data_IF_976295540948
#
_entry.id   IF_976295540948
#
_cell.length_a   1.000
_cell.length_b   1.000
_cell.length_c   1.000
_cell.angle_alpha   90.00
_cell.angle_beta   90.00
_cell.angle_gamma   90.00
#
_symmetry.space_group_name_H-M   'P 1'
#
loop_
_entity.id
_entity.type
_entity.pdbx_description
1 polymer ?
#
# COMPACT_ATOMS: atom_id res chain seq x y z
N UNK A 1 -20.62 4.75 -5.56
CA UNK A 1 -21.52 4.19 -4.09
C UNK A 1 -20.76 2.86 -3.67
N UNK A 2 -20.68 2.47 -2.41
CA UNK A 2 -19.63 0.95 -2.40
C UNK A 2 -20.77 -0.23 -1.83
N UNK A 3 -20.40 -0.89 -2.40
CA UNK A 3 -22.12 -1.89 -2.10
C UNK A 3 -21.19 -3.18 -1.52
N UNK A 4 -19.76 -3.88 -1.62
CA UNK A 4 -19.16 -4.47 -1.54
C UNK A 4 -17.92 -4.33 -0.82
N UNK A 5 -17.39 -4.53 0.29
CA UNK A 5 -16.32 -4.32 0.81
C UNK A 5 -15.94 -5.24 1.63
N UNK A 6 -14.19 -5.22 0.76
CA UNK A 6 -13.01 -6.45 1.33
C UNK A 6 -12.96 -5.77 2.83
N UNK A 7 -12.58 -6.43 3.86
CA UNK A 7 -11.69 -6.32 4.67
C UNK A 7 -10.11 -7.03 4.71
N UNK A 8 -9.16 -6.50 5.02
CA UNK A 8 -8.15 -7.35 5.31
C UNK A 8 -7.42 -6.60 6.99
N UNK A 9 -7.11 -7.65 7.07
CA UNK A 9 -6.42 -7.87 8.72
C UNK A 9 -4.78 -8.00 8.80
N UNK A 10 -4.41 -7.72 9.49
CA UNK A 10 -2.70 -7.56 10.09
C UNK A 10 -2.36 -9.58 10.33
N UNK A 11 -2.04 -10.38 9.46
CA UNK A 11 -2.00 -12.01 10.30
C UNK A 11 -1.52 -11.80 11.42
N UNK A 12 -2.09 -13.11 12.43
CA UNK A 12 -1.48 -13.29 13.41
C UNK A 12 -1.98 -11.80 14.69
N UNK A 13 -2.75 -10.94 14.42
CA UNK A 13 -2.87 -10.06 15.49
C UNK A 13 -4.76 -9.93 16.06
N UNK A 14 -4.53 -10.26 17.28
CA UNK A 14 -6.19 -10.60 17.55
C UNK A 14 -7.03 -9.43 17.55
N UNK A 15 -6.13 -8.03 17.99
CA UNK A 15 -6.73 -6.84 17.89
C UNK A 15 -7.42 -6.86 16.65
N UNK A 16 -7.04 -6.80 15.80
CA UNK A 16 -6.85 -6.22 14.12
C UNK A 16 -8.59 -7.37 13.71
N UNK A 17 -8.45 -8.56 14.37
CA UNK A 17 -9.58 -9.11 13.87
C UNK A 17 -10.82 -9.22 14.82
N UNK A 18 -10.19 -8.78 15.88
CA UNK A 18 -11.70 -7.79 16.59
C UNK A 18 -12.27 -7.07 15.96
N UNK A 19 -11.63 -5.46 16.05
CA UNK A 19 -12.04 -4.29 15.06
C UNK A 19 -12.64 -4.77 13.67
N UNK A 20 -12.26 -6.06 13.00
CA UNK A 20 -12.73 -6.33 11.74
C UNK A 20 -14.64 -6.91 11.59
N UNK A 21 -14.45 -7.66 12.99
CA UNK A 21 -15.47 -7.69 12.85
C UNK A 21 -16.51 -7.16 13.55
N UNK A 22 -16.22 -5.67 14.32
CA UNK A 22 -17.18 -4.89 14.94
C UNK A 22 -17.28 -3.86 13.50
N UNK A 23 -16.20 -4.02 13.05
CA UNK A 23 -16.68 -3.02 11.51
C UNK A 23 -17.70 -3.98 10.48
N UNK A 24 -17.60 -5.17 10.40
CA UNK A 24 -18.71 -5.90 9.56
C UNK A 24 -19.53 -5.98 10.19
N UNK A 25 -20.06 -5.60 11.48
CA UNK A 25 -21.38 -5.28 11.69
C UNK A 25 -21.95 -4.75 11.48
N UNK A 26 -21.23 -3.22 11.64
CA UNK A 26 -21.57 -1.53 11.44
C UNK A 26 -21.70 -1.78 9.73
N UNK A 27 -20.78 -2.37 9.19
CA UNK A 27 -21.10 -2.26 7.76
C UNK A 27 -22.49 -3.28 7.13
N UNK A 28 -22.72 -4.33 7.69
CA UNK A 28 -24.31 -4.94 7.32
C UNK A 28 -25.48 -4.40 7.60
N UNK A 29 -25.13 -3.26 9.30
CA UNK A 29 -26.29 -2.93 9.64
C UNK A 29 -26.67 -1.37 8.70
N UNK A 30 -25.53 -1.24 7.93
CA UNK A 30 -25.93 -0.05 6.81
C UNK A 30 -25.93 -0.67 5.28
N UNK A 31 -26.62 -1.94 5.51
CA UNK A 31 -26.40 -2.89 4.28
C UNK A 31 -25.58 -3.32 2.99
N UNK A 32 -24.36 -2.84 3.31
CA UNK A 32 -23.07 -3.51 2.57
C UNK A 32 -22.78 -4.45 3.07
N UNK A 33 -22.50 -5.20 1.82
CA UNK A 33 -21.99 -6.60 2.18
C UNK A 33 -20.25 -6.85 2.36
N UNK A 34 -19.64 -7.74 3.11
CA UNK A 34 -18.39 -8.00 3.61
C UNK A 34 -17.61 -9.51 3.00
N UNK A 35 -17.10 -9.13 2.08
CA UNK A 35 -16.05 -10.38 2.03
C UNK A 35 -14.75 -10.20 2.45
N UNK A 36 -14.32 -11.36 2.92
CA UNK A 36 -12.92 -11.52 3.28
C UNK A 36 -11.69 -12.47 2.80
N UNK A 37 -12.02 -13.29 1.77
CA UNK A 37 -11.33 -14.11 0.95
C UNK A 37 -10.54 -13.47 -0.16
N UNK A 38 -9.64 -13.55 -0.29
CA UNK A 38 -8.79 -13.08 -1.50
C UNK A 38 -9.85 -13.18 -2.87
N UNK A 39 -9.77 -14.14 -3.22
CA UNK A 39 -11.41 -14.43 -4.60
C UNK A 39 -12.15 -13.91 -4.54
N UNK A 40 -13.07 -13.43 -3.50
CA UNK A 40 -14.29 -12.89 -3.21
C UNK A 40 -13.55 -11.28 -3.59
N UNK A 41 -12.24 -11.30 -2.72
CA UNK A 41 -12.45 -9.87 -2.86
C UNK A 41 -11.99 -9.40 -4.33
N UNK A 42 -10.78 -9.97 -4.84
CA UNK A 42 -10.93 -9.37 -6.48
C UNK A 42 -11.87 -9.62 -7.36
N UNK A 43 -13.08 -10.44 -6.86
CA UNK A 43 -14.79 -10.29 -8.27
C UNK A 43 -15.29 -9.41 -7.74
N UNK A 44 -15.53 -9.34 -6.50
CA UNK A 44 -16.72 -8.69 -5.90
C UNK A 44 -16.46 -6.95 -5.30
N UNK A 45 -15.21 -6.67 -4.46
CA UNK A 45 -15.42 -5.76 -3.63
C UNK A 45 -15.51 -4.52 -4.63
N UNK A 46 -15.72 -3.51 -4.19
CA UNK A 46 -15.54 -2.29 -4.50
C UNK A 46 -14.56 -1.25 -3.83
N UNK A 47 -14.47 -1.68 -2.55
CA UNK A 47 -13.51 -0.97 -1.83
C UNK A 47 -12.92 -1.69 -0.76
N UNK A 48 -11.22 -1.71 -0.27
CA UNK A 48 -10.61 -2.61 0.37
C UNK A 48 -10.26 -1.93 1.80
N UNK A 49 -11.11 -2.27 2.92
CA UNK A 49 -10.57 -1.63 4.43
C UNK A 49 -9.63 -2.73 4.47
N UNK A 50 -8.20 -1.82 5.25
CA UNK A 50 -7.27 -2.93 6.11
C UNK A 50 -7.16 -2.34 7.08
N UNK A 51 -7.15 -2.97 8.25
CA UNK A 51 -7.01 -3.03 9.48
C UNK A 51 -5.55 -3.46 9.80
N UNK A 52 -5.01 -2.31 9.88
CA UNK A 52 -3.37 -2.52 10.47
C UNK A 52 -2.30 -1.67 10.29
N UNK A 53 -1.41 -1.32 9.98
CA UNK A 53 -0.46 -0.47 9.66
C UNK A 53 -0.11 0.19 8.64
N UNK A 54 1.37 0.26 7.82
CA UNK A 54 2.03 0.51 6.34
C UNK A 54 2.23 -0.39 6.11
N UNK A 55 2.47 -1.90 6.65
CA UNK A 55 2.72 -2.85 6.00
C UNK A 55 1.76 -3.31 5.86
N UNK A 56 0.68 -3.71 6.04
CA UNK A 56 -0.24 -4.56 6.39
C UNK A 56 -1.37 -3.61 4.92
N UNK A 57 -1.04 -2.09 4.59
CA UNK A 57 -1.37 -1.28 3.36
C UNK A 57 -0.57 -2.06 2.27
N UNK A 58 0.68 -1.71 2.45
CA UNK A 58 1.61 -1.78 1.15
C UNK A 58 1.46 -3.17 0.75
N UNK A 59 0.94 -4.23 1.56
CA UNK A 59 0.75 -5.89 1.10
C UNK A 59 -0.45 -5.40 0.23
N UNK A 60 -1.54 -5.08 1.06
CA UNK A 60 -2.51 -5.43 0.18
C UNK A 60 -2.47 -4.80 -1.40
N UNK A 61 -2.05 -3.14 -1.00
CA UNK A 61 -1.61 -2.49 -2.59
C UNK A 61 -1.13 -3.31 -3.57
N UNK A 62 -0.19 -4.68 -3.40
CA UNK A 62 0.44 -4.78 -4.55
C UNK A 62 -0.25 -6.17 -4.92
N UNK A 63 -0.94 -6.98 -3.57
CA UNK A 63 -1.76 -7.85 -3.97
C UNK A 63 -3.06 -7.59 -4.74
N UNK A 64 -3.89 -6.62 -4.63
CA UNK A 64 -5.22 -6.23 -5.40
C UNK A 64 -4.54 -4.98 -6.45
N UNK A 65 -3.03 -4.96 -7.25
CA UNK A 65 -2.51 -3.62 -7.84
C UNK A 65 -3.47 -3.73 -8.97
N UNK A 66 -3.32 -4.71 -9.69
CA UNK A 66 -4.73 -5.34 -10.92
C UNK A 66 -5.77 -4.95 -11.08
N UNK A 67 -6.53 -4.66 -9.96
CA UNK A 67 -7.77 -4.64 -9.93
C UNK A 67 -8.45 -3.20 -9.52
N UNK A 68 -7.43 -2.59 -9.38
CA UNK A 68 -7.42 -0.90 -8.93
C UNK A 68 -8.73 -0.82 -8.16
N UNK A 69 -8.94 -1.67 -7.43
CA UNK A 69 -9.84 -1.14 -6.03
C UNK A 69 -9.50 -0.32 -5.55
N UNK A 70 -9.93 0.65 -4.72
CA UNK A 70 -9.69 1.64 -3.83
C UNK A 70 -9.16 0.83 -2.37
N UNK A 71 -8.20 1.00 -1.84
CA UNK A 71 -7.77 1.10 -0.75
C UNK A 71 -8.37 2.03 0.83
N UNK A 72 -8.84 1.86 1.60
CA UNK A 72 -8.86 2.99 2.81
C UNK A 72 -7.78 2.03 4.26
N UNK A 73 -7.12 2.61 4.43
CA UNK A 73 -6.14 2.40 5.78
C UNK A 73 -6.13 2.72 7.02
N UNK A 74 -6.69 1.78 7.64
CA UNK A 74 -7.50 1.52 9.70
C UNK A 74 -6.57 1.65 10.55
N UNK A 75 -6.17 2.69 10.84
CA UNK A 75 -4.92 2.25 11.49
C UNK A 75 -4.91 1.68 13.32
N UNK A 76 -4.53 0.64 13.69
CA UNK A 76 -4.72 0.06 14.76
C UNK A 76 -4.12 0.70 16.27
N UNK A 77 -2.78 1.41 15.92
CA UNK A 77 -1.94 1.76 16.95
C UNK A 77 -1.62 3.28 16.18
N UNK A 78 -0.18 3.69 16.37
CA UNK A 78 -0.02 4.95 16.20
C UNK A 78 0.09 5.38 14.40
N UNK A 79 -0.39 6.44 14.15
CA UNK A 79 -0.69 6.83 12.83
C UNK A 79 0.87 6.84 12.15
N UNK A 80 0.71 6.50 10.85
CA UNK A 80 1.55 5.62 9.84
C UNK A 80 1.23 7.32 8.60
N UNK A 81 2.87 6.24 7.76
CA UNK A 81 2.33 7.27 6.55
C UNK A 81 1.46 7.06 5.67
N UNK A 82 0.63 5.72 5.68
CA UNK A 82 -0.09 5.71 4.98
C UNK A 82 -1.64 4.96 5.14
N UNK A 83 -1.50 4.91 6.33
CA UNK A 83 -2.73 4.15 7.20
C UNK A 83 -3.59 5.38 7.89
N UNK A 84 -4.41 6.64 7.10
CA UNK A 84 -4.11 8.01 7.81
C UNK A 84 -5.34 8.16 8.93
N UNK A 85 -6.53 7.13 8.74
CA UNK A 85 -7.87 6.42 9.79
C UNK A 85 -7.21 5.86 10.83
N UNK A 86 -7.18 6.68 12.18
CA UNK A 86 -7.31 5.61 13.77
C UNK A 86 -8.43 4.85 13.50
N UNK A 87 -8.06 3.79 14.54
CA UNK A 87 -9.28 2.82 14.71
C UNK A 87 -10.58 3.49 15.74
N UNK A 88 -10.26 4.80 16.58
CA UNK A 88 -11.46 5.48 17.32
C UNK A 88 -12.11 6.21 16.70
N UNK A 89 -12.01 6.77 15.23
CA UNK A 89 -12.77 6.95 14.44
C UNK A 89 -13.27 5.94 13.24
N UNK A 90 -12.72 5.05 12.96
CA UNK A 90 -13.01 4.14 12.02
C UNK A 90 -15.16 4.31 11.49
N UNK A 91 -15.76 4.36 12.26
CA UNK A 91 -17.48 4.53 11.88
C UNK A 91 -17.39 5.59 11.61
N UNK A 92 -17.00 6.20 12.13
CA UNK A 92 -17.34 8.06 11.54
C UNK A 92 -16.42 7.95 10.03
N UNK A 93 -15.47 7.84 9.63
CA UNK A 93 -14.95 8.06 8.78
C UNK A 93 -15.49 6.84 7.73
N UNK A 94 -15.61 5.39 8.16
CA UNK A 94 -15.75 5.26 6.69
C UNK A 94 -17.78 5.28 6.55
N UNK A 95 -18.16 5.73 7.18
CA UNK A 95 -19.90 6.61 6.90
C UNK A 95 -19.09 7.30 5.67
N UNK A 96 -18.87 8.38 6.46
CA UNK A 96 -18.21 9.36 5.44
C UNK A 96 -17.62 9.22 3.82
N UNK A 97 -17.42 8.17 3.88
CA UNK A 97 -16.40 7.30 2.82
C UNK A 97 -18.22 6.74 1.98
N UNK A 98 -18.78 6.19 2.58
CA UNK A 98 -20.02 5.20 1.90
C UNK A 98 -20.92 6.38 1.75
N UNK A 99 -21.12 7.65 2.14
CA UNK A 99 -21.52 8.54 1.81
C UNK A 99 -20.86 9.42 0.32
N UNK A 100 -19.51 9.50 -0.09
CA UNK A 100 -19.05 9.86 -0.94
C UNK A 100 -18.24 10.68 -0.66
N UNK A 101 -18.20 11.05 0.76
CA UNK A 101 -17.39 12.10 1.52
C UNK A 101 -15.93 11.48 1.79
N UNK A 102 -15.25 11.72 0.52
CA UNK A 102 -13.76 11.11 0.67
C UNK A 102 -12.92 11.68 -1.23
N UNK A 103 -11.54 11.50 -0.84
CA UNK A 103 -10.69 11.99 -2.11
C UNK A 103 -9.98 11.11 -2.46
N UNK A 104 -9.97 10.34 -3.43
CA UNK A 104 -9.27 9.64 -4.39
C UNK A 104 -7.75 10.24 -4.69
N UNK A 105 -6.79 9.04 -3.88
CA UNK A 105 -5.29 9.70 -4.27
C UNK A 105 -4.44 8.34 -5.33
N UNK A 106 -4.06 8.83 -6.27
CA UNK A 106 -3.80 7.96 -6.94
C UNK A 106 -1.93 7.34 -6.85
N UNK A 107 -1.59 6.75 -6.63
CA UNK A 107 -0.21 6.53 -6.00
C UNK A 107 1.04 5.64 -7.17
N UNK A 108 1.75 6.25 -7.64
CA UNK A 108 2.98 5.24 -8.60
C UNK A 108 3.20 4.22 -8.02
N UNK A 109 3.72 3.06 -8.91
CA UNK A 109 4.29 2.03 -8.49
C UNK A 109 6.06 1.91 -9.17
N UNK A 110 6.90 1.59 -8.84
CA UNK A 110 8.28 1.70 -9.17
C UNK A 110 8.08 0.20 -9.70
N UNK A 111 8.30 -0.13 -11.09
CA UNK A 111 8.20 -1.41 -12.07
C UNK A 111 9.94 -1.47 -11.78
N UNK A 112 10.11 -3.04 -11.22
CA UNK A 112 11.31 -3.29 -10.83
C UNK A 112 11.81 -4.93 -11.68
N UNK A 113 12.76 -5.08 -12.62
CA UNK A 113 13.00 -5.95 -13.07
C UNK A 113 14.51 -6.38 -12.75
N UNK A 114 14.50 -7.94 -12.49
CA UNK A 114 16.17 -8.21 -12.52
C UNK A 114 15.97 -9.46 -13.99
N UNK A 115 17.39 -8.92 -14.29
CA UNK A 115 17.72 -9.82 -15.48
C UNK A 115 19.35 -10.08 -15.57
N UNK A 116 19.22 -11.17 -15.89
CA UNK A 116 20.47 -11.71 -16.75
C UNK A 116 21.09 -12.27 -17.65
N UNK A 117 21.90 -12.06 -18.56
CA UNK A 117 22.15 -12.28 -19.71
C UNK A 117 20.93 -12.24 -20.59
N UNK A 118 20.36 -11.25 -20.75
CA UNK A 118 19.07 -11.12 -21.78
C UNK A 118 17.60 -11.61 -21.31
N UNK A 119 17.59 -12.71 -19.82
CA UNK A 119 16.45 -13.17 -19.54
C UNK A 119 16.23 -12.72 -18.25
N UNK A 120 14.67 -12.16 -18.53
CA UNK A 120 13.77 -11.72 -17.10
C UNK A 120 14.37 -13.15 -16.08
N UNK A 121 14.67 -12.70 -14.90
CA UNK A 121 14.83 -13.55 -13.62
C UNK A 121 13.47 -13.45 -12.53
N UNK A 122 13.18 -12.16 -12.77
CA UNK A 122 12.35 -11.76 -11.73
C UNK A 122 11.40 -10.21 -11.92
N UNK A 123 10.27 -9.94 -11.56
CA UNK A 123 9.20 -8.86 -11.76
C UNK A 123 8.88 -8.61 -10.50
N UNK A 124 8.79 -7.02 -9.90
CA UNK A 124 8.46 -6.77 -9.42
C UNK A 124 7.75 -5.37 -8.65
N UNK A 125 6.30 -5.03 -8.39
CA UNK A 125 6.38 -3.61 -7.85
C UNK A 125 6.17 -3.12 -6.53
N UNK A 126 6.68 -1.62 -6.48
CA UNK A 126 7.18 -1.48 -5.14
C UNK A 126 6.76 -0.41 -5.20
N UNK A 127 5.70 0.13 -3.97
CA UNK A 127 4.99 1.61 -3.79
C UNK A 127 5.92 2.37 -3.26
N UNK A 128 7.04 1.83 -2.59
CA UNK A 128 7.90 3.29 -1.89
C UNK A 128 9.10 3.33 -2.38
N UNK A 129 9.92 2.17 -2.39
CA UNK A 129 11.44 2.04 -2.50
C UNK A 129 11.50 0.75 -2.76
N UNK A 130 12.65 0.28 -3.84
CA UNK A 130 13.44 -1.21 -4.49
C UNK A 130 14.64 -0.68 -3.73
N UNK A 131 15.02 -1.67 -3.06
CA UNK A 131 16.51 -2.03 -2.38
C UNK A 131 17.23 -3.11 -2.51
N UNK A 132 18.50 -2.99 -3.33
CA UNK A 132 19.34 -3.82 -3.60
C UNK A 132 20.76 -3.75 -2.45
N UNK A 133 20.48 -5.23 -2.09
CA UNK A 133 21.58 -5.28 -0.73
C UNK A 133 22.38 -6.41 -1.26
N UNK A 134 23.08 -6.94 -0.57
CA UNK A 134 24.05 -8.30 -0.54
C UNK A 134 24.21 -9.02 0.44
N UNK A 135 23.37 -10.09 0.83
CA UNK A 135 23.07 -11.28 2.17
C UNK A 135 24.31 -10.99 2.83
N UNK A 136 25.50 -11.37 2.11
CA UNK A 136 26.63 -11.32 3.23
C UNK A 136 26.96 -10.03 3.33
N UNK A 137 27.05 -9.56 4.66
CA UNK A 137 27.04 -7.74 4.92
C UNK A 137 28.96 -7.01 4.97
N UNK A 138 30.08 -8.06 4.71
CA UNK A 138 30.74 -7.45 5.03
C UNK A 138 32.08 -6.91 3.71
N UNK A 139 30.90 -7.16 2.51
CA UNK A 139 31.81 -6.83 1.09
C UNK A 139 30.61 -5.52 0.37
N UNK A 140 31.34 -4.35 0.22
CA UNK A 140 30.78 -3.87 -0.67
C UNK A 140 30.18 -3.89 -2.27
N UNK A 141 29.12 -3.74 -2.52
CA UNK A 141 28.48 -3.76 -4.02
C UNK A 141 29.56 -2.69 -4.93
N UNK A 142 30.15 -3.39 -6.21
CA UNK A 142 30.96 -2.01 -7.17
C UNK A 142 28.95 -2.06 -8.06
N UNK A 143 28.43 -1.01 -8.75
CA UNK A 143 27.36 -1.29 -10.35
C UNK A 143 27.69 -0.32 -11.10
N UNK A 144 27.32 0.03 -12.09
CA UNK A 144 26.97 1.03 -12.90
C UNK A 144 25.87 1.55 -12.98
N UNK A 145 25.32 2.54 -12.96
CA UNK A 145 24.34 2.94 -12.87
C UNK A 145 24.38 4.07 -13.81
N UNK A 146 22.62 3.39 -14.74
CA UNK A 146 22.45 4.09 -15.84
C UNK A 146 20.89 4.85 -15.55
N UNK A 147 20.57 6.39 -16.27
CA UNK A 147 19.12 6.40 -16.58
C UNK A 147 19.04 6.72 -17.90
N UNK A 148 17.95 6.54 -18.16
CA UNK A 148 17.35 6.44 -19.83
C UNK A 148 18.57 5.43 -20.33
N UNK A 149 19.31 4.71 -20.28
CA UNK A 149 20.04 3.93 -21.14
C UNK A 149 21.63 4.46 -20.67
N UNK A 150 21.61 5.75 -20.41
CA UNK A 150 22.75 6.68 -20.42
C UNK A 150 23.55 6.24 -19.06
N UNK A 151 25.13 5.91 -18.95
CA UNK A 151 25.43 5.83 -18.03
C UNK A 151 25.95 7.14 -17.25
N UNK A 152 25.25 7.22 -15.98
CA UNK A 152 25.99 8.08 -15.24
C UNK A 152 27.21 8.09 -14.35
N UNK A 153 26.87 6.82 -13.48
CA UNK A 153 28.29 6.65 -12.84
C UNK A 153 28.58 5.73 -12.01
N UNK A 154 29.63 5.31 -11.82
CA UNK A 154 29.91 3.78 -10.85
C UNK A 154 29.92 4.02 -9.17
N UNK A 155 29.31 3.23 -8.75
CA UNK A 155 29.10 3.47 -7.38
C UNK A 155 29.22 2.21 -6.63
N UNK A 156 29.86 2.66 -5.57
CA UNK A 156 30.00 0.91 -4.24
C UNK A 156 29.35 1.59 -2.84
N UNK A 157 28.48 0.62 -3.02
CA UNK A 157 27.66 0.55 -1.36
C UNK A 157 27.64 -0.36 -1.06
N UNK A 158 27.44 -0.56 0.41
CA UNK A 158 26.55 -1.90 0.90
C UNK A 158 25.52 -2.21 0.94
N UNK A 159 24.31 -0.95 1.16
CA UNK A 159 23.26 -1.08 0.70
C UNK A 159 22.60 -0.18 -0.32
N UNK A 160 21.66 -0.38 -1.25
CA UNK A 160 21.54 0.95 -2.10
C UNK A 160 20.15 0.66 -2.15
N UNK A 161 19.26 2.17 -1.73
CA UNK A 161 17.68 1.95 -1.67
C UNK A 161 17.48 3.08 -3.01
N UNK A 162 16.69 2.76 -4.44
CA UNK A 162 16.50 3.56 -5.62
C UNK A 162 15.00 3.77 -5.13
N UNK A 163 14.40 5.11 -4.76
CA UNK A 163 13.59 6.25 -4.06
C UNK A 163 12.04 6.26 -4.86
N UNK A 164 11.54 5.66 -4.63
CA UNK A 164 10.19 6.54 -5.59
C UNK A 164 9.54 7.14 -5.01
N UNK A 165 8.76 8.03 -5.82
CA UNK A 165 7.88 9.48 -5.65
C UNK A 165 7.79 9.92 -3.92
N UNK A 166 9.03 10.47 -3.50
CA UNK A 166 7.90 11.36 -2.64
C UNK A 166 7.70 12.03 -2.54
N UNK A 167 6.18 12.12 -3.00
CA UNK A 167 5.02 13.62 -3.06
C UNK A 167 5.03 13.86 -1.40
N UNK A 168 5.77 14.82 -0.96
CA UNK A 168 5.87 15.66 -0.02
C UNK A 168 5.08 17.00 -0.69
N UNK A 169 3.61 16.41 -0.11
CA UNK A 169 2.55 17.65 -0.35
C UNK A 169 2.56 18.77 0.38
N UNK A 170 3.60 20.00 -0.53
CA UNK A 170 3.92 20.79 -0.04
C UNK A 170 2.13 21.78 -0.24
N UNK A 171 1.92 22.37 1.34
CA UNK A 171 0.82 22.75 1.05
C UNK A 171 1.17 24.34 0.64
N UNK A 172 0.45 24.54 -0.66
CA UNK A 172 0.46 26.27 -1.32
C UNK A 172 0.45 27.25 -0.68
N UNK A 173 0.97 27.51 -0.30
CA UNK A 173 0.88 29.12 0.45
C UNK A 173 0.11 30.08 -0.66
N UNK A 174 -1.45 30.16 0.01
CA UNK A 174 -2.22 31.71 -0.85
C UNK A 174 -1.67 32.45 0.36
N UNK A 175 -1.15 33.22 -0.81
CA UNK A 175 -1.42 34.89 -0.29
C UNK A 175 -1.51 35.12 -1.82
N UNK A 176 -2.87 35.62 -1.25
CA UNK A 176 -2.89 36.89 -2.26
C UNK A 176 -4.53 37.17 -1.98
#
# INVERSE_FOLDING_TARGET
MFNTIGIITKPNDPRSDDKARELAIFLKDKNVAVVKDDEQIIEQADLIIVMGGDGSLLNTARTFVDKKIPILGINLGRLGFLADVPVTNMEEIVSEVLNGDFIKEERRLLSCQVEQNGKILGQFLALNDAVVHRTETLKMIEFDLFIDDKFVNNQRYSVFAGVGERTREATTSTTR
#
